data_IF_624350921488
#
_entry.id   IF_624350921488
#
_cell.length_a   1.000
_cell.length_b   1.000
_cell.length_c   1.000
_cell.angle_alpha   90.00
_cell.angle_beta   90.00
_cell.angle_gamma   90.00
#
_symmetry.space_group_name_H-M   'P 1'
#
loop_
_entity.id
_entity.type
_entity.pdbx_description
1 polymer ?
#
# COMPACT_ATOMS: atom_id res chain seq x y z
N UNK A 1 -2.36 -23.54 11.84
CA UNK A 1 -3.76 -23.39 11.53
C UNK A 1 -4.37 -22.08 11.24
N UNK A 2 -3.97 -21.01 10.61
CA UNK A 2 -4.48 -19.75 10.66
C UNK A 2 -5.06 -19.42 8.61
N UNK A 3 -4.21 -19.89 7.85
CA UNK A 3 -4.75 -19.96 6.68
C UNK A 3 -6.10 -20.61 6.41
N UNK A 4 -6.25 -21.95 6.38
CA UNK A 4 -7.84 -22.47 6.81
C UNK A 4 -8.69 -21.88 7.18
N UNK A 5 -8.46 -21.10 8.66
CA UNK A 5 -9.86 -20.17 8.71
C UNK A 5 -10.31 -19.30 8.03
N UNK A 6 -9.00 -18.44 7.59
CA UNK A 6 -9.37 -17.53 6.40
C UNK A 6 -9.76 -17.40 5.56
N UNK A 7 -9.68 -18.44 4.80
CA UNK A 7 -10.37 -19.40 3.76
C UNK A 7 -11.85 -19.89 3.82
N UNK A 8 -12.20 -20.79 4.87
CA UNK A 8 -13.22 -21.05 5.05
C UNK A 8 -14.26 -19.52 5.62
N UNK A 9 -13.75 -18.69 6.59
CA UNK A 9 -14.48 -17.55 6.76
C UNK A 9 -14.55 -16.96 4.97
N UNK A 10 -13.83 -16.45 4.35
CA UNK A 10 -13.58 -15.81 3.04
C UNK A 10 -14.66 -16.35 2.37
N UNK A 11 -14.48 -18.01 2.24
CA UNK A 11 -15.55 -18.55 1.24
C UNK A 11 -17.18 -18.02 1.63
N UNK A 12 -17.40 -18.24 2.73
CA UNK A 12 -18.68 -18.44 3.41
C UNK A 12 -18.96 -16.97 3.55
N UNK A 13 -18.38 -15.73 3.54
CA UNK A 13 -18.81 -14.24 3.72
C UNK A 13 -18.70 -13.40 2.96
N UNK A 14 -17.40 -13.80 1.84
CA UNK A 14 -17.80 -12.79 0.25
C UNK A 14 -18.76 -13.51 -0.60
N UNK A 15 -19.37 -12.39 -1.07
CA UNK A 15 -20.29 -13.18 -2.31
C UNK A 15 -19.18 -13.34 -3.24
N UNK A 16 -19.42 -14.72 -4.36
CA UNK A 16 -18.95 -14.93 -5.52
C UNK A 16 -19.11 -13.85 -6.48
N UNK A 17 -18.26 -14.02 -7.49
CA UNK A 17 -18.57 -13.03 -8.60
C UNK A 17 -18.54 -11.32 -8.24
N UNK A 18 -18.11 -11.00 -6.98
CA UNK A 18 -18.12 -10.14 -6.44
C UNK A 18 -16.68 -9.15 -6.63
N UNK A 19 -16.57 -7.86 -7.33
CA UNK A 19 -14.70 -7.50 -7.24
C UNK A 19 -14.88 -6.99 -5.58
N UNK A 20 -13.15 -7.64 -5.91
CA UNK A 20 -12.36 -7.38 -4.60
C UNK A 20 -11.23 -6.20 -4.86
N UNK A 21 -10.31 -5.14 -3.98
CA UNK A 21 -9.25 -4.62 -3.83
C UNK A 21 -8.62 -5.40 -2.79
N UNK A 22 -7.75 -5.27 -3.07
CA UNK A 22 -6.45 -5.66 -1.80
C UNK A 22 -5.22 -5.25 -2.45
N UNK A 23 -4.02 -5.49 -1.57
CA UNK A 23 -3.01 -5.01 -1.68
C UNK A 23 -2.12 -6.04 -2.87
N UNK A 24 -1.04 -5.59 -3.75
CA UNK A 24 -0.22 -6.10 -4.99
C UNK A 24 -0.32 -7.76 -4.38
N UNK A 25 0.04 -7.63 -3.15
CA UNK A 25 0.39 -9.47 -2.51
C UNK A 25 -0.59 -10.25 -2.36
N UNK A 26 -1.72 -9.61 -1.52
CA UNK A 26 -2.82 -10.29 -0.92
C UNK A 26 -3.44 -10.92 -2.32
N UNK A 27 -3.82 -10.14 -3.33
CA UNK A 27 -4.66 -10.17 -4.59
C UNK A 27 -4.11 -11.43 -5.58
N UNK A 28 -2.91 -11.92 -5.42
CA UNK A 28 -2.90 -13.13 -5.99
C UNK A 28 -3.38 -14.49 -4.99
N UNK A 29 -3.67 -14.45 -3.85
CA UNK A 29 -4.26 -15.83 -3.19
C UNK A 29 -5.49 -15.68 -2.53
N UNK A 30 -6.28 -14.43 -3.44
CA UNK A 30 -7.97 -14.28 -2.85
C UNK A 30 -8.52 -15.23 -3.62
N UNK A 31 -8.27 -15.01 -5.03
CA UNK A 31 -9.40 -16.20 -6.09
C UNK A 31 -8.73 -17.30 -5.75
N UNK A 32 -8.27 -17.92 -5.20
CA UNK A 32 -8.11 -19.54 -4.54
C UNK A 32 -8.91 -19.80 -3.34
N UNK A 33 -9.60 -18.89 -3.05
CA UNK A 33 -10.75 -19.03 -1.76
C UNK A 33 -11.74 -19.33 -2.10
N UNK A 34 -12.33 -18.20 -3.06
CA UNK A 34 -13.79 -17.88 -3.65
C UNK A 34 -13.20 -17.57 -4.92
N UNK A 35 -14.86 -17.67 -6.25
CA UNK A 35 -14.47 -17.42 -7.21
C UNK A 35 -14.80 -15.86 -7.22
N UNK A 36 -13.94 -14.93 -7.39
CA UNK A 36 -14.16 -13.61 -7.02
C UNK A 36 -12.90 -12.58 -8.44
N UNK A 37 -13.48 -10.97 -9.03
CA UNK A 37 -12.63 -10.54 -9.65
C UNK A 37 -11.87 -9.63 -8.45
N UNK A 38 -10.33 -9.48 -9.29
CA UNK A 38 -9.74 -8.71 -8.23
C UNK A 38 -9.39 -7.54 -8.87
N UNK A 39 -9.45 -6.45 -8.00
CA UNK A 39 -8.36 -5.10 -8.36
C UNK A 39 -7.36 -5.26 -8.80
N UNK A 40 -6.51 -6.24 -9.50
CA UNK A 40 -5.15 -6.55 -8.80
C UNK A 40 -4.46 -6.78 -10.24
N UNK A 41 -2.71 -7.53 -9.64
CA UNK A 41 -1.87 -7.73 -10.72
C UNK A 41 -2.07 -8.60 -11.44
N UNK A 42 -2.97 -9.41 -11.35
CA UNK A 42 -3.57 -10.78 -12.51
C UNK A 42 -3.76 -10.51 -14.01
N UNK A 43 -3.08 -10.51 -14.92
CA UNK A 43 -3.32 -10.21 -16.91
C UNK A 43 -5.16 -10.49 -16.87
N UNK A 44 -5.85 -11.30 -15.90
CA UNK A 44 -6.59 -11.90 -16.52
C UNK A 44 -8.17 -11.23 -15.25
N UNK A 45 -7.69 -10.53 -14.77
CA UNK A 45 -9.14 -10.00 -13.53
C UNK A 45 -9.99 -8.86 -14.82
N UNK A 46 -11.11 -9.12 -14.64
CA UNK A 46 -12.15 -8.17 -15.45
C UNK A 46 -12.85 -7.29 -14.11
N UNK A 47 -12.75 -5.91 -14.74
CA UNK A 47 -12.45 -5.27 -16.21
C UNK A 47 -11.59 -5.20 -16.73
N UNK A 48 -11.83 -4.94 -18.08
CA UNK A 48 -10.27 -5.18 -19.46
C UNK A 48 -9.80 -4.05 -18.77
N UNK A 49 -9.05 -3.28 -17.99
CA UNK A 49 -8.68 -2.40 -17.61
C UNK A 49 -6.84 -2.17 -17.49
N UNK A 50 -6.22 -1.27 -18.16
CA UNK A 50 -4.93 -1.49 -18.16
C UNK A 50 -4.25 -1.78 -16.53
N UNK A 51 -3.37 -2.30 -16.36
CA UNK A 51 -2.81 -3.10 -15.28
C UNK A 51 -1.92 -1.72 -15.13
N UNK A 52 -1.25 -1.12 -15.87
CA UNK A 52 -0.65 0.45 -14.77
C UNK A 52 -1.70 1.27 -14.19
N UNK A 53 -3.07 1.83 -14.65
CA UNK A 53 -3.78 2.04 -14.79
C UNK A 53 -4.63 1.52 -13.07
N UNK A 54 -4.69 -0.12 -12.95
CA UNK A 54 -4.84 -0.69 -11.61
C UNK A 54 -3.93 -0.36 -10.80
N UNK A 55 -2.56 -0.99 -10.72
CA UNK A 55 -1.56 -0.67 -9.79
C UNK A 55 -1.54 1.02 -9.11
N UNK A 56 -1.80 1.79 -10.04
CA UNK A 56 -1.99 3.66 -9.54
C UNK A 56 -3.11 3.30 -9.15
N UNK A 57 -4.23 2.91 -9.31
CA UNK A 57 -5.46 2.84 -8.17
C UNK A 57 -5.37 2.20 -7.06
N UNK A 58 -4.72 1.20 -6.97
CA UNK A 58 -4.62 0.35 -6.12
C UNK A 58 -3.57 1.41 -4.72
N UNK A 59 -2.89 1.46 -5.55
CA UNK A 59 -2.15 2.57 -4.81
C UNK A 59 -2.83 3.62 -3.98
N UNK A 60 -3.71 4.52 -4.59
CA UNK A 60 -4.09 5.83 -4.51
C UNK A 60 -5.39 4.96 -3.56
N UNK A 61 -5.70 4.22 -3.32
CA UNK A 61 -7.38 3.64 -2.41
C UNK A 61 -6.39 3.38 -1.45
N UNK A 62 -5.13 2.29 -1.15
CA UNK A 62 -4.18 2.46 0.27
C UNK A 62 -3.83 3.48 0.61
N UNK A 63 -3.61 4.63 -0.38
CA UNK A 63 -2.93 5.97 0.68
C UNK A 63 -3.77 6.76 1.46
N UNK A 64 -4.24 6.27 2.75
CA UNK A 64 -4.63 7.24 3.39
C UNK A 64 -4.37 8.75 3.56
N UNK A 65 -3.39 9.07 2.84
CA UNK A 65 -3.16 10.58 2.78
C UNK A 65 -4.32 11.03 2.21
N UNK A 66 -4.64 10.44 0.77
CA UNK A 66 -5.50 10.85 0.08
C UNK A 66 -6.95 11.32 0.76
N UNK A 67 -8.10 12.06 -0.25
CA UNK A 67 -9.07 12.08 -0.13
C UNK A 67 -10.17 11.00 -0.14
N UNK A 68 -11.06 10.89 0.43
CA UNK A 68 -12.11 10.00 0.89
C UNK A 68 -12.96 9.61 -0.94
N UNK A 69 -12.68 10.82 -1.34
CA UNK A 69 -13.57 10.91 -2.58
C UNK A 69 -12.72 10.59 -4.10
N UNK A 70 -11.43 9.95 -3.77
CA UNK A 70 -10.25 9.77 -4.48
C UNK A 70 -10.80 7.59 -4.27
N UNK A 71 -10.90 6.97 -3.27
CA UNK A 71 -11.64 6.46 -2.69
C UNK A 71 -12.80 5.47 -3.51
N UNK A 72 -13.76 6.81 -3.13
CA UNK A 72 -15.37 6.68 -4.05
C UNK A 72 -15.34 6.38 -5.34
N UNK A 73 -14.65 7.17 -5.99
CA UNK A 73 -14.03 6.95 -7.24
C UNK A 73 -13.62 5.95 -7.89
N UNK A 74 -12.62 5.39 -6.94
CA UNK A 74 -11.92 3.78 -7.36
C UNK A 74 -13.04 2.80 -6.84
N UNK A 75 -13.71 2.69 -5.83
CA UNK A 75 -15.01 1.86 -5.53
C UNK A 75 -16.10 1.62 -6.68
N UNK A 76 -16.88 3.39 -7.09
CA UNK A 76 -17.61 3.05 -8.70
C UNK A 76 -16.78 2.90 -9.71
N UNK A 77 -15.62 3.06 -10.29
CA UNK A 77 -14.88 2.70 -11.17
C UNK A 77 -14.74 0.80 -11.79
N UNK A 78 -14.27 0.22 -10.25
CA UNK A 78 -14.02 -1.04 -10.23
C UNK A 78 -15.92 -1.77 -10.06
N UNK A 79 -16.65 -1.55 -9.74
CA UNK A 79 -18.20 -1.93 -9.16
C UNK A 79 -17.38 -2.90 -8.21
N UNK A 80 -16.28 -2.11 -6.76
CA UNK A 80 -15.70 -2.91 -6.00
C UNK A 80 -17.07 -3.17 -4.82
N UNK A 81 -17.08 -4.27 -4.23
CA UNK A 81 -18.26 -4.39 -2.81
C UNK A 81 -17.04 -4.58 -1.86
N UNK A 82 -15.70 -5.80 -2.10
CA UNK A 82 -15.22 -5.78 -0.81
C UNK A 82 -13.68 -5.48 -0.94
N UNK A 83 -13.18 -4.85 0.55
CA UNK A 83 -11.98 -4.22 0.38
C UNK A 83 -11.09 -5.70 1.22
N UNK A 84 -10.08 -6.30 1.28
CA UNK A 84 -8.81 -7.21 2.08
C UNK A 84 -7.72 -6.15 2.74
N UNK A 85 -7.77 -6.02 3.79
CA UNK A 85 -6.49 -4.99 4.07
C UNK A 85 -5.84 -6.44 4.76
N UNK A 86 -4.08 -7.02 4.29
CA UNK A 86 -3.32 -6.87 5.20
C UNK A 86 -2.62 -6.15 5.51
N UNK A 87 -2.17 -6.08 7.05
CA UNK A 87 -1.38 -5.74 8.05
C UNK A 87 -0.48 -5.74 8.26
N UNK A 88 0.17 -6.71 7.52
CA UNK A 88 1.44 -7.43 7.35
C UNK A 88 2.37 -6.53 6.00
N UNK A 89 1.57 -6.46 5.33
CA UNK A 89 1.89 -5.05 3.98
C UNK A 89 1.39 -3.70 4.45
N UNK A 90 0.30 -3.58 4.82
CA UNK A 90 -0.03 -2.06 5.06
C UNK A 90 -0.30 -1.66 6.49
N UNK A 91 0.90 -1.44 7.33
CA UNK A 91 0.50 -1.70 8.78
C UNK A 91 -0.36 -0.26 9.13
N UNK A 92 -1.52 -0.77 10.45
CA UNK A 92 -1.94 0.14 11.36
C UNK A 92 -2.88 0.77 9.84
N UNK A 93 -3.67 0.36 8.89
CA UNK A 93 -4.83 0.61 8.05
C UNK A 93 -5.76 0.00 8.81
N UNK A 94 -7.05 0.77 8.84
CA UNK A 94 -7.94 0.30 8.65
C UNK A 94 -9.07 1.26 7.91
N UNK A 95 -9.66 0.65 7.53
CA UNK A 95 -10.83 1.51 6.32
C UNK A 95 -12.40 2.16 7.27
N UNK A 96 -12.45 3.34 7.43
CA UNK A 96 -12.72 3.71 8.24
C UNK A 96 -14.34 3.80 7.88
N UNK A 97 -14.53 3.84 6.56
CA UNK A 97 -15.43 4.05 5.50
C UNK A 97 -15.94 3.13 5.48
N UNK A 98 -15.69 1.56 5.99
CA UNK A 98 -16.49 0.06 5.28
C UNK A 98 -16.81 -0.64 6.67
N UNK A 99 -17.56 -1.27 6.62
CA UNK A 99 -17.71 -2.35 7.60
C UNK A 99 -17.17 -3.39 7.42
N UNK A 100 -16.42 -3.68 9.10
CA UNK A 100 -15.35 -4.60 8.62
C UNK A 100 -16.45 -6.48 8.92
N UNK A 101 -16.20 -7.36 8.02
CA UNK A 101 -16.86 -8.39 8.23
C UNK A 101 -15.89 -9.76 9.06
N UNK A 102 -14.70 -9.66 9.02
CA UNK A 102 -14.08 -10.72 10.03
C UNK A 102 -12.42 -9.91 9.16
N UNK A 103 -11.71 -10.55 10.85
CA UNK A 103 -10.19 -10.39 10.89
C UNK A 103 -9.63 -11.86 10.92
N UNK A 104 -8.68 -12.34 10.26
CA UNK A 104 -8.10 -13.61 10.19
C UNK A 104 -6.65 -13.99 9.72
N UNK A 105 -5.79 -15.01 9.95
CA UNK A 105 -4.60 -14.92 9.14
C UNK A 105 -4.58 -15.49 8.16
N UNK A 106 -3.75 -14.58 7.11
CA UNK A 106 -3.63 -14.74 5.79
C UNK A 106 -1.82 -14.66 5.97
N UNK A 107 -1.73 -15.56 4.95
CA UNK A 107 0.34 -15.79 4.56
C UNK A 107 -0.36 -14.10 3.36
N UNK A 108 1.45 -13.51 3.72
CA UNK A 108 2.26 -13.59 4.58
C UNK A 108 2.05 -12.87 5.98
N UNK A 109 2.48 -13.62 6.67
CA UNK A 109 2.57 -13.04 8.36
C UNK A 109 3.96 -12.64 8.52
N UNK A 110 4.48 -11.74 7.79
CA UNK A 110 5.86 -11.01 8.07
C UNK A 110 6.08 -10.69 9.57
N UNK A 111 5.28 -10.56 10.12
CA UNK A 111 5.59 -10.48 11.89
C UNK A 111 4.94 -11.61 12.29
N UNK A 112 5.22 -12.71 12.66
CA UNK A 112 4.78 -14.23 12.75
C UNK A 112 4.12 -13.71 14.66
N UNK A 113 4.27 -12.27 15.39
CA UNK A 113 3.42 -12.22 15.99
C UNK A 113 2.06 -11.43 16.39
N UNK A 114 2.19 -11.08 15.03
CA UNK A 114 0.69 -9.94 14.53
C UNK A 114 -0.75 -11.86 14.82
N UNK A 115 -1.30 -11.27 15.05
CA UNK A 115 -2.58 -12.34 14.73
C UNK A 115 -3.50 -11.32 14.42
N UNK A 116 -4.45 -12.21 13.53
CA UNK A 116 -5.42 -11.14 12.39
C UNK A 116 -4.89 -10.32 11.46
N UNK A 117 -3.87 -10.97 10.68
CA UNK A 117 -2.81 -9.68 10.03
C UNK A 117 -3.96 -9.14 8.74
N UNK A 118 -4.82 -10.02 8.59
CA UNK A 118 -6.00 -10.09 7.46
C UNK A 118 -6.99 -9.27 8.08
N UNK A 119 -8.12 -8.17 7.44
CA UNK A 119 -9.15 -8.03 7.57
C UNK A 119 -10.14 -7.57 6.73
N UNK A 120 -11.06 -8.11 6.21
CA UNK A 120 -11.59 -8.08 5.25
C UNK A 120 -13.03 -7.18 5.38
N UNK A 121 -13.54 -5.95 5.02
CA UNK A 121 -13.88 -4.84 4.94
C UNK A 121 -15.16 -5.44 4.10
N UNK A 122 -16.71 -5.06 3.88
CA UNK A 122 -17.47 -4.80 3.02
C UNK A 122 -17.57 -3.22 2.85
N UNK A 123 -17.58 -2.73 1.77
CA UNK A 123 -17.82 -1.25 0.96
C UNK A 123 -18.87 -0.83 0.70
N UNK A 124 -19.62 0.37 0.87
CA UNK A 124 -20.51 0.87 0.74
C UNK A 124 -20.75 1.47 -1.06
N UNK A 125 -21.78 1.84 -1.40
CA UNK A 125 -21.66 2.26 -3.19
C UNK A 125 -21.20 3.64 -2.34
N UNK A 126 -21.56 4.40 -1.84
CA UNK A 126 -21.64 5.83 -1.03
C UNK A 126 -20.65 5.49 0.30
N UNK A 127 -19.82 5.46 0.57
CA UNK A 127 -19.15 5.41 2.14
C UNK A 127 -18.66 7.00 2.15
N UNK A 128 -18.91 6.71 3.60
CA UNK A 128 -18.80 8.03 4.56
C UNK A 128 -17.73 7.70 5.71
N UNK A 129 -16.97 8.50 5.75
CA UNK A 129 -16.23 8.33 7.12
C UNK A 129 -17.44 8.17 8.23
N UNK A 130 -17.08 7.09 9.00
CA UNK A 130 -17.38 6.63 10.60
C UNK A 130 -16.72 7.94 11.01
N UNK A 131 -17.50 8.34 11.84
CA UNK A 131 -17.15 10.12 12.55
C UNK A 131 -16.50 9.64 13.74
N UNK A 132 -14.91 10.45 14.02
CA UNK A 132 -13.80 9.90 14.63
C UNK A 132 -12.72 9.37 13.45
N UNK A 133 -12.56 9.58 12.63
CA UNK A 133 -11.02 9.16 11.50
C UNK A 133 -10.46 10.31 11.46
N UNK A 134 -9.37 10.49 12.02
CA UNK A 134 -8.25 11.66 12.26
C UNK A 134 -6.73 11.09 10.91
N UNK A 135 -6.76 11.40 10.08
CA UNK A 135 -5.65 11.10 9.19
C UNK A 135 -4.12 11.19 9.92
N UNK A 136 -4.60 12.48 11.03
CA UNK A 136 -3.28 13.10 11.50
C UNK A 136 -2.73 12.11 12.43
N UNK A 137 -3.01 10.73 12.87
CA UNK A 137 -2.24 9.94 13.96
C UNK A 137 -1.54 8.70 13.40
N UNK A 138 -0.73 8.77 12.42
CA UNK A 138 0.26 8.37 11.63
C UNK A 138 1.31 8.21 12.40
N UNK A 139 1.81 7.08 13.30
CA UNK A 139 2.90 7.24 14.41
C UNK A 139 4.45 7.28 13.39
N UNK A 140 5.12 8.62 12.60
CA UNK A 140 5.94 8.88 12.04
C UNK A 140 7.32 8.16 13.17
N UNK A 141 8.29 7.60 12.68
CA UNK A 141 9.27 7.58 13.75
C UNK A 141 10.03 8.88 13.02
N UNK A 142 11.02 9.84 13.84
CA UNK A 142 12.02 10.78 13.40
C UNK A 142 13.20 10.10 12.70
N UNK A 143 13.51 9.89 11.22
CA UNK A 143 14.99 9.47 11.26
C UNK A 143 16.00 10.35 11.70
N UNK A 144 15.86 11.41 10.99
CA UNK A 144 16.77 13.14 10.89
C UNK A 144 16.11 14.19 11.22
N UNK A 145 17.05 15.51 11.22
CA UNK A 145 16.36 16.81 10.87
C UNK A 145 15.54 16.94 9.36
N UNK A 146 15.61 16.02 8.84
CA UNK A 146 14.99 16.32 7.11
C UNK A 146 13.59 15.52 7.20
N UNK A 147 13.72 14.37 7.58
CA UNK A 147 12.71 13.43 7.57
C UNK A 147 12.15 12.33 8.75
N UNK A 148 10.44 12.54 8.67
CA UNK A 148 10.00 11.21 10.03
C UNK A 148 9.56 9.91 8.50
N UNK A 149 9.58 8.62 8.99
CA UNK A 149 9.07 7.49 8.03
C UNK A 149 8.46 6.67 9.24
N UNK A 150 7.25 6.02 8.22
CA UNK A 150 6.83 4.97 8.38
C UNK A 150 6.66 3.59 7.61
N UNK A 151 6.59 2.56 7.72
CA UNK A 151 7.01 1.80 9.02
C UNK A 151 8.52 2.08 9.50
N UNK A 152 8.80 1.88 10.65
CA UNK A 152 10.26 2.54 10.74
C UNK A 152 11.15 1.19 9.95
N UNK A 153 12.37 2.01 9.23
CA UNK A 153 13.21 1.19 8.81
C UNK A 153 14.18 0.30 9.46
N UNK A 154 14.41 -1.55 8.93
CA UNK A 154 15.77 -2.35 9.15
C UNK A 154 16.69 -1.43 9.56
N UNK A 155 17.22 -0.51 8.82
CA UNK A 155 18.44 -0.64 8.77
C UNK A 155 18.70 1.49 8.46
N UNK A 156 19.82 1.77 9.31
CA UNK A 156 19.84 3.01 9.17
C UNK A 156 21.29 2.92 8.97
N UNK A 157 22.17 3.46 7.96
CA UNK A 157 23.64 3.36 7.39
C UNK A 157 23.84 4.44 7.03
N UNK A 158 25.09 4.92 8.02
CA UNK A 158 26.22 6.24 7.45
C UNK A 158 25.44 7.57 7.72
N UNK A 159 25.62 8.25 8.54
CA UNK A 159 25.27 9.79 8.73
C UNK A 159 23.75 9.97 8.08
N UNK A 160 23.14 9.22 8.45
CA UNK A 160 21.62 9.27 8.28
C UNK A 160 21.00 9.32 6.86
N UNK A 161 21.95 9.19 5.69
CA UNK A 161 21.67 9.61 4.16
C UNK A 161 21.39 8.22 3.55
N UNK A 162 21.00 6.92 4.27
CA UNK A 162 20.93 5.71 3.44
C UNK A 162 20.00 4.73 4.55
N UNK A 163 18.62 4.82 3.94
CA UNK A 163 17.77 3.91 5.03
C UNK A 163 17.30 2.61 4.33
N UNK A 164 17.17 1.56 4.70
CA UNK A 164 16.50 0.44 4.06
C UNK A 164 15.14 -0.42 4.60
N UNK A 165 14.85 -0.89 4.19
CA UNK A 165 13.23 -1.34 4.62
C UNK A 165 13.50 -3.00 3.89
N UNK A 166 13.17 -4.31 4.95
CA UNK A 166 13.36 -5.68 4.51
C UNK A 166 12.08 -6.10 4.32
N UNK A 167 11.26 -4.59 4.18
CA UNK A 167 9.45 -4.76 4.61
C UNK A 167 9.14 -4.68 3.14
N UNK A 168 8.21 -5.82 3.12
CA UNK A 168 7.00 -5.83 1.70
C UNK A 168 5.91 -4.76 2.25
N UNK A 169 6.18 -4.20 1.58
CA UNK A 169 4.58 -3.13 1.83
C UNK A 169 4.09 -1.60 1.26
N UNK A 170 3.47 -0.79 2.30
CA UNK A 170 3.25 0.55 2.21
C UNK A 170 4.69 1.25 2.79
N UNK A 171 5.21 2.04 2.29
CA UNK A 171 6.15 3.37 3.16
C UNK A 171 5.93 4.56 2.66
N UNK A 172 5.89 5.31 3.72
CA UNK A 172 5.68 6.75 3.74
C UNK A 172 6.55 7.78 4.19
N UNK A 173 7.19 8.51 3.60
CA UNK A 173 8.30 9.59 4.35
C UNK A 173 7.24 10.82 3.84
N UNK A 174 7.39 11.19 5.17
CA UNK A 174 7.31 12.67 5.49
C UNK A 174 8.26 14.01 5.65
N UNK A 175 8.63 14.77 4.73
CA UNK A 175 9.79 15.75 4.50
C UNK A 175 9.36 16.88 5.53
N UNK A 176 10.12 16.45 6.77
CA UNK A 176 9.93 17.35 8.17
C UNK A 176 10.96 18.84 8.39
N UNK A 177 12.30 18.30 7.32
CA UNK A 177 12.90 19.77 7.84
C UNK A 177 13.28 20.63 6.29
N UNK A 178 14.62 20.52 5.76
CA UNK A 178 15.11 21.75 4.46
C UNK A 178 14.74 20.65 3.60
N UNK A 179 14.60 21.49 2.17
CA UNK A 179 14.65 21.03 1.02
C UNK A 179 15.09 19.55 0.88
N UNK A 180 15.14 18.56 0.49
CA UNK A 180 15.80 17.35 0.09
C UNK A 180 15.41 16.62 -0.87
N UNK A 181 17.14 16.14 -1.81
CA UNK A 181 16.69 15.47 -2.42
C UNK A 181 16.56 13.59 -2.17
N UNK A 182 15.64 13.12 -2.72
CA UNK A 182 15.34 11.93 -2.29
C UNK A 182 16.00 10.74 -3.82
N UNK A 183 16.55 10.39 -3.40
CA UNK A 183 17.00 9.02 -4.91
C UNK A 183 16.73 7.59 -3.99
N UNK A 184 16.15 6.72 -4.59
CA UNK A 184 15.78 5.50 -4.29
C UNK A 184 16.37 4.22 -5.20
N UNK A 185 17.21 3.50 -5.03
CA UNK A 185 17.66 2.20 -5.15
C UNK A 185 16.78 0.94 -4.69
N UNK A 186 16.55 -0.24 -5.51
CA UNK A 186 16.23 -1.22 -4.84
C UNK A 186 17.34 -2.00 -5.28
N UNK A 187 17.55 -2.81 -4.50
CA UNK A 187 18.71 -3.37 -4.03
C UNK A 187 18.71 -4.85 -4.94
N UNK A 188 17.73 -5.36 -4.26
CA UNK A 188 17.39 -7.22 -4.58
C UNK A 188 15.51 -7.19 -4.54
N UNK A 189 15.57 -8.06 -5.10
CA UNK A 189 13.82 -8.61 -5.86
C UNK A 189 13.56 -9.22 -6.38
N UNK A 190 12.53 -10.09 -6.48
CA UNK A 190 11.97 -10.66 -7.34
C UNK A 190 10.75 -9.56 -7.72
N UNK A 191 10.69 -8.60 -7.98
CA UNK A 191 9.63 -7.81 -8.10
C UNK A 191 9.02 -7.58 -9.05
N UNK A 192 7.76 -7.52 -9.57
CA UNK A 192 6.97 -7.57 -10.44
C UNK A 192 5.99 -6.28 -10.89
N UNK A 193 5.83 -5.38 -9.28
CA UNK A 193 4.88 -4.34 -9.28
C UNK A 193 5.51 -3.19 -8.24
N UNK A 194 5.34 -1.79 -8.70
CA UNK A 194 6.09 -0.89 -7.58
C UNK A 194 5.03 0.13 -8.10
N UNK A 195 4.62 1.11 -7.06
CA UNK A 195 3.75 2.25 -7.12
C UNK A 195 4.58 3.10 -6.53
N UNK A 196 4.68 4.84 -6.59
CA UNK A 196 5.40 5.60 -6.21
C UNK A 196 4.58 6.61 -6.27
N UNK A 197 4.19 8.02 -5.29
CA UNK A 197 3.69 9.23 -5.53
C UNK A 197 4.33 10.08 -4.76
N UNK A 198 4.21 11.52 -4.76
CA UNK A 198 4.81 12.37 -4.09
C UNK A 198 3.20 13.40 -4.02
N UNK A 199 3.37 13.43 -2.70
CA UNK A 199 2.00 14.42 -2.49
C UNK A 199 2.56 15.80 -2.25
N UNK A 200 2.04 16.89 -2.34
CA UNK A 200 2.46 17.96 -1.60
C UNK A 200 1.67 18.65 -0.01
N UNK A 201 1.93 19.80 0.46
CA UNK A 201 1.97 20.10 1.50
C UNK A 201 -0.08 20.01 1.95
N UNK A 202 -0.55 20.07 0.80
CA UNK A 202 -1.94 20.16 0.31
C UNK A 202 -2.65 18.99 0.21
N UNK A 203 -1.83 17.74 0.16
CA UNK A 203 -2.05 16.41 -0.03
C UNK A 203 -2.66 16.40 -1.94
N UNK A 204 -2.02 16.86 -2.39
CA UNK A 204 -2.32 17.02 -3.81
C UNK A 204 -1.10 16.22 -4.62
N UNK A 205 -1.31 15.35 -5.41
CA UNK A 205 -0.24 14.26 -6.14
C UNK A 205 0.49 15.11 -7.07
N UNK A 206 1.70 15.44 -7.00
CA UNK A 206 2.54 16.40 -7.86
C UNK A 206 3.32 14.89 -9.06
N UNK A 207 3.56 14.33 -8.14
CA UNK A 207 4.39 12.85 -8.76
C UNK A 207 3.65 12.02 -8.59
N UNK A 208 3.76 10.80 -9.72
CA UNK A 208 3.16 9.58 -9.66
C UNK A 208 3.88 8.61 -10.74
N UNK A 209 4.14 7.52 -10.43
CA UNK A 209 4.33 6.59 -11.24
C UNK A 209 4.52 5.16 -11.28
N UNK A 210 4.29 4.20 -11.90
CA UNK A 210 3.84 3.12 -11.73
C UNK A 210 4.94 2.39 -12.44
N UNK A 211 5.68 1.05 -11.94
CA UNK A 211 6.71 0.19 -12.36
C UNK A 211 6.13 -1.17 -12.60
N UNK A 212 5.83 -2.22 -13.82
CA UNK A 212 5.83 -3.08 -13.70
C UNK A 212 6.74 -4.06 -14.79
N UNK A 213 7.45 -5.19 -14.31
CA UNK A 213 8.19 -6.08 -14.75
C UNK A 213 9.73 -5.34 -15.43
N UNK A 214 10.09 -4.28 -14.41
CA UNK A 214 11.06 -3.34 -15.54
C UNK A 214 11.99 -2.87 -13.77
N UNK A 215 12.16 -4.08 -13.11
CA UNK A 215 13.07 -3.64 -11.79
C UNK A 215 14.50 -4.75 -11.94
N UNK A 216 15.64 -4.35 -13.26
CA UNK A 216 16.72 -4.75 -12.90
C UNK A 216 17.45 -4.68 -11.58
N UNK A 217 18.22 -5.70 -10.98
CA UNK A 217 18.73 -5.74 -9.73
C UNK A 217 19.75 -4.66 -9.81
N UNK A 218 19.91 -3.88 -9.07
CA UNK A 218 20.70 -2.15 -8.58
C UNK A 218 20.26 -0.96 -9.63
N UNK A 219 18.70 -1.58 -10.59
CA UNK A 219 18.62 0.09 -10.92
C UNK A 219 18.27 0.57 -9.27
N UNK A 220 18.88 2.38 -10.00
CA UNK A 220 18.51 3.92 -9.10
C UNK A 220 17.35 4.41 -9.94
N UNK A 221 16.20 4.50 -9.12
CA UNK A 221 15.13 5.22 -9.71
C UNK A 221 15.56 6.55 -8.77
N UNK A 222 16.13 7.92 -9.39
CA UNK A 222 16.27 9.17 -9.05
C UNK A 222 14.88 10.11 -8.42
N UNK A 223 14.56 10.61 -7.61
CA UNK A 223 13.70 11.14 -7.86
C UNK A 223 14.00 12.56 -7.91
N UNK A 224 14.39 13.29 -8.86
CA UNK A 224 15.39 14.66 -8.75
C UNK A 224 14.14 15.89 -8.65
N UNK A 225 13.36 15.82 -7.79
CA UNK A 225 12.73 16.78 -6.88
C UNK A 225 13.11 17.33 -5.89
N UNK A 226 13.56 18.86 -5.46
CA UNK A 226 13.45 19.04 -4.38
C UNK A 226 12.49 19.42 -3.49
N UNK A 227 11.91 18.62 -2.82
CA UNK A 227 11.05 18.08 -1.87
C UNK A 227 10.56 19.69 -0.95
N UNK A 228 9.45 20.30 -0.72
CA UNK A 228 9.45 21.31 0.20
C UNK A 228 9.33 20.68 1.63
N UNK A 229 8.77 21.26 2.72
CA UNK A 229 8.20 20.54 4.30
C UNK A 229 6.83 20.13 4.16
N UNK A 230 6.59 19.54 4.87
CA UNK A 230 5.03 18.47 5.09
C UNK A 230 4.88 17.93 3.47
N UNK A 231 6.01 17.26 2.56
CA UNK A 231 5.53 16.77 1.44
C UNK A 231 5.63 15.33 1.86
N UNK A 232 5.22 14.16 1.02
CA UNK A 232 5.14 12.40 1.30
C UNK A 232 5.64 12.34 0.37
N UNK A 233 6.44 11.22 0.37
CA UNK A 233 6.83 10.30 -0.46
C UNK A 233 5.99 9.11 -0.20
N UNK A 234 5.61 8.29 -0.94
CA UNK A 234 4.59 6.64 -0.50
C UNK A 234 5.00 5.92 -1.25
N UNK A 235 5.71 5.10 -1.48
CA UNK A 235 6.19 3.52 -1.53
C UNK A 235 5.00 2.43 -1.76
N UNK A 236 4.50 1.85 -2.21
CA UNK A 236 3.43 0.77 -2.57
C UNK A 236 3.77 -0.46 -3.23
N UNK A 237 4.07 -1.85 -3.31
CA UNK A 237 4.14 -2.83 -3.99
C UNK A 237 4.46 -3.97 -3.59
N UNK A 238 4.23 -4.98 -4.27
CA UNK A 238 4.60 -6.62 -3.89
C UNK A 238 6.36 -6.61 -4.55
N UNK A 239 6.89 -7.18 -3.19
CA UNK A 239 8.59 -7.16 -3.48
C UNK A 239 8.66 -5.68 -3.60
N UNK A 240 9.39 -4.83 -3.08
CA UNK A 240 9.59 -3.97 -2.84
C UNK A 240 11.04 -4.18 -1.73
N UNK A 241 11.01 -4.78 -1.22
CA UNK A 241 12.29 -5.30 -0.11
C UNK A 241 13.11 -6.43 -0.86
N UNK A 242 14.79 -5.97 -0.59
CA UNK A 242 15.23 -4.33 0.34
C UNK A 242 14.97 -3.24 -0.66
N UNK A 243 14.14 -1.80 -0.17
CA UNK A 243 14.19 -0.96 -0.40
C UNK A 243 15.31 0.10 0.23
N UNK A 244 16.58 0.38 -0.51
CA UNK A 244 17.02 1.18 0.27
C UNK A 244 16.72 2.60 -0.37
N UNK A 245 16.16 3.93 0.28
CA UNK A 245 16.03 5.02 0.10
C UNK A 245 17.69 6.07 0.30
N UNK A 246 18.00 6.59 -0.83
CA UNK A 246 19.00 7.84 -0.05
C UNK A 246 18.48 8.89 0.10
N UNK A 247 19.06 9.54 0.98
CA UNK A 247 18.33 10.78 1.09
C UNK A 247 19.72 12.18 1.16
N UNK A 248 19.43 13.01 0.44
CA UNK A 248 21.28 13.67 -0.15
C UNK A 248 20.08 15.34 -0.04
#
# INVERSE_FOLDING_TARGET
MGVSNFSEQFGNKVIPETTVISDPYTSYHLPVFNSVYIVGMVPHSIPPIDLHERIRDIGRFFNFLLPLETKKEIIKKYNIKYAVVNKSTIPHFNLPFAEKIFSSNLYPNYNFRTQNNCTVYKLSENPEYNTNFSVNNINTKKVNEAISVFPSPSTINGNEASISWKHTGMILINIIGKACNLSFKVEEGTHHVFYYCILNEKKEIIEEKVFINNISCGKIYSVESTLGKNYWVIFFGNGISPLTVQIR
#
